data_IF_962067555447
#
_entry.id   IF_962067555447
#
_cell.length_a   1.000
_cell.length_b   1.000
_cell.length_c   1.000
_cell.angle_alpha   90.00
_cell.angle_beta   90.00
_cell.angle_gamma   90.00
#
_symmetry.space_group_name_H-M   'P 1'
#
loop_
_entity.id
_entity.type
_entity.pdbx_description
1 polymer ?
#
# COMPACT_ATOMS: atom_id res chain seq x y z
N UNK A 1 -4.21 56.62 31.55
CA UNK A 1 -3.51 55.44 31.00
C UNK A 1 -3.91 54.28 30.24
N UNK A 2 -4.77 54.54 29.40
CA UNK A 2 -5.39 53.04 28.63
C UNK A 2 -4.57 52.96 27.21
N UNK A 3 -3.31 51.80 27.79
CA UNK A 3 -2.62 51.57 26.53
C UNK A 3 -3.69 50.85 25.67
N UNK A 4 -4.13 51.42 24.33
CA UNK A 4 -4.65 50.51 23.39
C UNK A 4 -3.87 48.81 23.22
N UNK A 5 -4.75 47.66 23.70
CA UNK A 5 -3.82 46.45 23.40
C UNK A 5 -3.98 46.60 21.76
N UNK A 6 -2.86 46.75 20.69
CA UNK A 6 -2.84 45.78 19.98
C UNK A 6 -3.28 44.66 19.36
N UNK A 7 -4.49 44.71 18.51
CA UNK A 7 -5.10 43.05 17.91
C UNK A 7 -3.69 42.62 17.69
N UNK A 8 -3.57 41.66 18.44
CA UNK A 8 -2.53 40.19 18.38
C UNK A 8 -3.06 39.77 16.79
N UNK A 9 -2.55 39.76 15.79
CA UNK A 9 -2.51 39.35 14.53
C UNK A 9 -2.54 37.50 14.51
N UNK A 10 -3.85 37.26 14.95
CA UNK A 10 -3.83 35.89 15.06
C UNK A 10 -4.40 35.48 13.48
N UNK A 11 -4.03 34.77 13.24
CA UNK A 11 -3.70 34.12 11.75
C UNK A 11 -2.96 34.31 10.62
N UNK A 12 -2.05 33.98 10.79
CA UNK A 12 -1.21 33.40 9.75
C UNK A 12 -1.39 32.15 9.62
N UNK A 13 -2.85 31.61 9.26
CA UNK A 13 -2.94 30.73 8.51
C UNK A 13 -1.73 29.68 8.02
N UNK A 14 -1.07 28.89 9.04
CA UNK A 14 -0.33 27.58 8.94
C UNK A 14 -1.06 26.79 7.77
N UNK A 15 -0.60 26.63 6.44
CA UNK A 15 -1.77 25.88 5.73
C UNK A 15 -1.43 24.89 6.19
N UNK A 16 -1.82 23.51 6.78
CA UNK A 16 -2.27 22.77 7.18
C UNK A 16 -1.92 21.84 6.14
N UNK A 17 -1.24 21.62 5.06
CA UNK A 17 -0.48 20.59 3.99
C UNK A 17 -1.29 19.77 4.68
N UNK A 18 -2.42 18.67 3.82
CA UNK A 18 -2.67 17.80 3.45
C UNK A 18 -2.21 16.71 3.23
N UNK A 19 -0.85 16.60 3.70
CA UNK A 19 -0.04 15.22 3.23
C UNK A 19 0.36 14.48 3.32
N UNK A 20 -0.93 13.99 3.66
CA UNK A 20 -1.86 12.27 4.13
C UNK A 20 -2.12 11.75 2.79
N UNK A 21 -3.50 12.67 2.33
CA UNK A 21 -4.47 12.14 1.48
C UNK A 21 -3.92 11.98 0.10
N UNK A 22 -2.98 12.76 -0.44
CA UNK A 22 -2.15 12.81 -1.58
C UNK A 22 -1.30 11.81 -2.02
N UNK A 23 -0.53 10.60 -1.02
CA UNK A 23 0.27 9.81 -1.02
C UNK A 23 -0.55 8.52 -1.24
N UNK A 24 -1.68 8.26 -0.76
CA UNK A 24 -2.59 7.13 -1.00
C UNK A 24 -3.62 7.48 -2.24
N UNK A 25 -3.86 8.61 -2.31
CA UNK A 25 -4.55 8.45 -4.14
C UNK A 25 -3.23 8.20 -4.72
N UNK A 26 -1.70 8.36 -5.01
CA UNK A 26 -1.01 8.00 -6.04
C UNK A 26 -0.99 6.09 -6.04
N UNK A 27 -0.80 5.82 -4.57
CA UNK A 27 -0.91 4.45 -4.45
C UNK A 27 -1.90 4.02 -5.26
N UNK A 28 -3.28 4.32 -4.70
CA UNK A 28 -4.47 3.95 -5.47
C UNK A 28 -4.52 4.00 -6.92
N UNK A 29 -4.23 4.56 -7.36
CA UNK A 29 -3.90 5.13 -8.73
C UNK A 29 -3.05 4.06 -9.43
N UNK A 30 -1.98 3.96 -8.99
CA UNK A 30 -1.13 3.00 -9.14
C UNK A 30 -1.92 1.32 -9.38
N UNK A 31 -2.05 0.65 -8.44
CA UNK A 31 -3.26 0.00 -8.06
C UNK A 31 -4.31 -0.41 -9.13
N UNK A 32 -5.09 0.50 -9.47
CA UNK A 32 -5.79 0.31 -10.88
C UNK A 32 -5.39 0.13 -12.00
N UNK A 33 -3.71 0.85 -12.63
CA UNK A 33 -3.48 0.76 -13.20
C UNK A 33 -2.97 -0.82 -13.56
N UNK A 34 -1.79 -1.21 -12.53
CA UNK A 34 -1.34 -2.48 -12.54
C UNK A 34 -2.75 -3.71 -12.82
N UNK A 35 -3.98 -3.53 -11.77
CA UNK A 35 -5.14 -3.81 -12.66
C UNK A 35 -5.60 -4.75 -13.43
N UNK A 36 -5.99 -3.05 -14.33
CA UNK A 36 -6.33 -2.85 -15.82
C UNK A 36 -5.31 -3.76 -16.31
N UNK A 37 -3.70 -4.02 -16.61
CA UNK A 37 -2.81 -4.31 -17.05
C UNK A 37 -3.11 -5.85 -17.30
N UNK A 38 -3.11 -6.42 -15.93
CA UNK A 38 -3.48 -7.78 -15.98
C UNK A 38 -4.47 -8.37 -16.28
N UNK A 39 -5.86 -7.62 -16.41
CA UNK A 39 -6.95 -8.13 -16.82
C UNK A 39 -6.96 -7.79 -18.36
N UNK A 40 -5.84 -6.43 -18.93
CA UNK A 40 -6.10 -6.88 -20.18
C UNK A 40 -5.18 -7.97 -21.09
N UNK A 41 -4.01 -8.50 -20.14
CA UNK A 41 -3.11 -9.28 -20.58
C UNK A 41 -3.83 -10.63 -20.31
N UNK A 42 -5.00 -10.90 -19.55
CA UNK A 42 -5.94 -12.40 -19.36
C UNK A 42 -6.56 -12.36 -21.22
N UNK A 43 -7.54 -10.61 -21.07
CA UNK A 43 -9.20 -10.77 -21.57
C UNK A 43 -8.76 -10.55 -23.52
N UNK A 44 -7.49 -10.04 -23.71
CA UNK A 44 -7.31 -10.41 -24.70
C UNK A 44 -6.53 -11.52 -25.24
N UNK A 45 -6.29 -12.48 -24.45
CA UNK A 45 -5.74 -13.83 -24.93
C UNK A 45 -4.14 -13.76 -25.70
N UNK A 46 -3.75 -12.74 -25.64
CA UNK A 46 -2.65 -12.54 -26.62
C UNK A 46 -1.00 -13.52 -26.04
N UNK A 47 -1.58 -13.81 -24.85
CA UNK A 47 -0.41 -15.31 -24.56
C UNK A 47 -0.71 -16.33 -24.03
N UNK A 48 -0.32 -17.33 -23.86
CA UNK A 48 -0.57 -18.78 -23.77
C UNK A 48 -0.82 -18.63 -22.37
N UNK A 49 -1.71 -19.79 -21.87
CA UNK A 49 -1.95 -19.84 -20.29
C UNK A 49 -0.74 -20.08 -19.66
N UNK A 50 0.41 -20.79 -20.12
CA UNK A 50 1.66 -21.31 -19.46
C UNK A 50 2.64 -20.04 -18.97
N UNK A 51 2.26 -19.03 -19.71
CA UNK A 51 3.02 -17.74 -19.84
C UNK A 51 2.29 -16.62 -18.82
N UNK A 52 0.60 -16.42 -19.18
CA UNK A 52 -0.43 -15.82 -18.50
C UNK A 52 -0.25 -16.23 -17.20
N UNK A 53 -0.56 -16.90 -16.75
CA UNK A 53 -0.05 -17.56 -15.17
C UNK A 53 1.27 -17.54 -14.07
N UNK A 54 2.01 -17.03 -13.98
CA UNK A 54 2.63 -16.95 -13.70
C UNK A 54 3.24 -15.37 -13.93
N UNK A 55 2.95 -14.68 -15.02
CA UNK A 55 2.81 -12.99 -15.19
C UNK A 55 2.51 -12.24 -14.47
N UNK A 56 0.66 -13.04 -14.28
CA UNK A 56 -0.23 -12.85 -13.29
C UNK A 56 -0.10 -12.39 -11.70
N UNK A 57 0.43 -13.52 -11.68
CA UNK A 57 1.00 -13.65 -9.95
C UNK A 57 2.06 -12.89 -9.74
N UNK A 58 2.84 -12.90 -10.72
CA UNK A 58 4.06 -11.29 -10.50
C UNK A 58 3.30 -10.61 -10.13
N UNK A 59 2.53 -9.68 -10.96
CA UNK A 59 1.86 -8.80 -10.98
C UNK A 59 1.10 -8.55 -9.85
N UNK A 60 0.37 -9.44 -9.27
CA UNK A 60 -0.49 -9.96 -8.14
C UNK A 60 0.35 -9.45 -6.76
N UNK A 61 1.60 -10.00 -6.82
CA UNK A 61 2.12 -10.26 -5.73
C UNK A 61 3.05 -8.69 -5.32
N UNK A 62 3.47 -7.74 -6.80
CA UNK A 62 3.48 -6.13 -6.70
C UNK A 62 2.48 -5.53 -5.88
N UNK A 63 1.55 -5.86 -6.16
CA UNK A 63 0.36 -5.04 -5.67
C UNK A 63 -0.06 -5.54 -4.54
N UNK A 64 0.23 -6.78 -3.97
CA UNK A 64 -0.04 -6.73 -2.51
C UNK A 64 1.16 -6.27 -1.92
N UNK A 65 2.27 -5.99 -2.57
CA UNK A 65 3.32 -5.08 -1.61
C UNK A 65 3.41 -3.63 -1.83
N UNK A 66 3.18 -3.32 -2.61
CA UNK A 66 2.39 -1.58 -2.64
C UNK A 66 1.43 -1.39 -1.61
N UNK A 67 0.00 -2.46 -1.62
CA UNK A 67 -1.28 -2.26 -0.87
C UNK A 67 -0.15 -2.17 0.30
N UNK A 68 1.03 -3.07 0.87
CA UNK A 68 1.41 -3.06 2.62
C UNK A 68 2.33 -1.09 2.99
N UNK A 69 2.64 -1.56 1.74
CA UNK A 69 3.71 -0.10 1.79
C UNK A 69 2.32 0.94 2.19
N UNK A 70 2.01 1.11 1.17
CA UNK A 70 0.98 2.51 0.92
C UNK A 70 -0.12 2.78 2.56
N UNK A 71 -0.13 1.35 2.76
CA UNK A 71 -1.72 1.29 3.95
C UNK A 71 -1.23 1.35 5.62
N UNK A 72 0.12 0.14 5.70
CA UNK A 72 0.20 0.26 6.79
C UNK A 72 1.64 1.19 6.90
N UNK A 73 2.09 2.58 5.92
CA UNK A 73 3.02 3.70 5.99
C UNK A 73 4.63 2.90 6.97
N UNK A 74 4.54 1.63 6.29
CA UNK A 74 6.09 1.25 6.60
C UNK A 74 7.23 2.23 6.11
N UNK A 75 7.07 3.43 6.14
CA UNK A 75 8.07 4.49 5.82
C UNK A 75 8.33 5.69 6.88
N UNK A 76 7.47 5.48 8.35
CA UNK A 76 7.61 6.31 9.22
C UNK A 76 8.22 5.82 10.22
N UNK A 77 9.91 6.48 10.97
CA UNK A 77 10.09 5.94 11.74
C UNK A 77 9.39 5.53 12.92
N UNK A 78 9.54 4.16 13.59
CA UNK A 78 8.62 3.51 14.39
C UNK A 78 8.01 2.20 13.74
N UNK A 79 7.53 1.92 12.93
CA UNK A 79 6.96 0.80 12.06
C UNK A 79 7.51 -0.15 12.51
N UNK A 80 7.90 -0.28 13.19
CA UNK A 80 9.24 -1.88 13.49
C UNK A 80 7.44 -3.06 14.19
N UNK A 81 6.77 -2.35 14.81
CA UNK A 81 5.75 -3.77 15.28
C UNK A 81 4.97 -4.26 13.97
N UNK A 82 4.75 -3.30 13.58
CA UNK A 82 3.62 -3.54 11.97
C UNK A 82 4.42 -4.26 10.69
N UNK A 83 5.83 -4.55 10.79
CA UNK A 83 6.86 -5.15 10.60
C UNK A 83 6.69 -6.34 10.58
N UNK A 84 7.15 -6.22 12.34
CA UNK A 84 7.16 -7.46 12.93
C UNK A 84 5.70 -8.58 12.98
N UNK A 85 4.93 -7.77 12.68
CA UNK A 85 3.23 -8.79 12.74
C UNK A 85 2.92 -9.21 11.16
N UNK A 86 3.31 -8.53 10.02
CA UNK A 86 3.30 -8.81 9.08
C UNK A 86 3.99 -10.03 8.74
N UNK A 87 5.73 -9.83 8.87
CA UNK A 87 6.10 -10.72 8.68
C UNK A 87 5.88 -12.21 9.47
N UNK A 88 5.85 -12.43 10.86
CA UNK A 88 5.62 -13.01 10.92
C UNK A 88 3.57 -13.40 10.84
N UNK A 89 3.29 -13.30 10.44
CA UNK A 89 1.82 -13.43 10.14
C UNK A 89 2.18 -14.30 8.70
N UNK A 90 2.92 -13.97 7.70
CA UNK A 90 3.55 -14.34 6.48
C UNK A 90 4.05 -15.54 6.59
N UNK A 91 4.85 -15.81 7.93
CA UNK A 91 5.81 -16.81 8.21
C UNK A 91 4.48 -17.78 8.59
N UNK A 92 4.01 -17.45 9.87
CA UNK A 92 2.71 -18.34 10.14
C UNK A 92 1.53 -19.08 8.96
N UNK A 93 1.20 -18.34 8.30
CA UNK A 93 0.31 -18.69 6.67
C UNK A 93 1.37 -19.79 6.15
N UNK A 94 2.34 -19.24 5.45
CA UNK A 94 3.62 -20.15 4.95
C UNK A 94 3.41 -21.71 5.40
N UNK A 95 4.19 -21.70 6.85
CA UNK A 95 3.55 -23.01 7.73
C UNK A 95 2.59 -23.66 7.52
N UNK A 96 1.28 -23.44 7.59
CA UNK A 96 -0.19 -23.68 7.53
C UNK A 96 -0.29 -23.86 6.34
N UNK A 97 0.09 -23.53 5.09
CA UNK A 97 -0.32 -23.69 3.90
C UNK A 97 1.11 -24.66 3.49
N UNK A 98 2.43 -25.34 4.21
CA UNK A 98 3.01 -26.37 3.62
C UNK A 98 2.15 -27.61 5.10
N UNK A 99 2.42 -27.59 5.60
CA UNK A 99 1.63 -28.10 6.45
C UNK A 99 0.67 -29.23 5.89
N UNK A 100 -0.56 -28.30 5.35
CA UNK A 100 -1.34 -28.72 5.02
C UNK A 100 -1.42 -29.23 3.51
N UNK A 101 -0.47 -28.88 2.75
CA UNK A 101 -0.05 -29.48 1.28
C UNK A 101 0.58 -30.72 1.46
N UNK A 102 1.68 -31.39 2.69
CA UNK A 102 2.50 -31.94 2.73
C UNK A 102 2.40 -32.91 4.02
N UNK A 103 1.76 -32.92 4.83
CA UNK A 103 1.32 -33.36 6.26
C UNK A 103 0.05 -34.18 6.03
N UNK A 104 -0.85 -33.42 5.35
CA UNK A 104 -2.22 -34.37 4.65
C UNK A 104 -2.23 -35.59 3.97
#
# INVERSE_FOLDING_TARGET
>A
MAQIEKPTEKGAGVQEKPETAGKHLISFAGMIVLTVIAFALVGTGAVSNGVVIPVILLLAAIQVVIQLFTFMHLDQKGSFFPILFMGGGFIVAATAIIAMLFWV
#
